data_IF_956278732576
#
_entry.id   IF_956278732576
#
_cell.length_a   1.000
_cell.length_b   1.000
_cell.length_c   1.000
_cell.angle_alpha   90.00
_cell.angle_beta   90.00
_cell.angle_gamma   90.00
#
_symmetry.space_group_name_H-M   'P 1'
#
loop_
_entity.id
_entity.type
_entity.pdbx_description
1 polymer ?
#
# COMPACT_ATOMS: atom_id res chain seq x y z
N UNK A 1 -30.81 -1.31 15.47
CA UNK A 1 -31.95 -1.04 15.97
C UNK A 1 -32.75 0.01 14.95
N UNK A 2 -33.98 -0.41 14.01
CA UNK A 2 -35.06 0.00 13.55
C UNK A 2 -34.26 1.95 13.06
N UNK A 3 -34.75 2.54 12.38
CA UNK A 3 -34.62 4.19 12.25
C UNK A 3 -35.99 4.72 12.94
N UNK A 4 -35.91 5.29 14.00
CA UNK A 4 -37.37 5.82 14.65
C UNK A 4 -38.03 6.90 13.29
N UNK A 5 -39.09 6.92 12.87
CA UNK A 5 -39.77 7.39 12.23
C UNK A 5 -39.24 9.07 12.45
N UNK A 6 -38.82 10.09 11.01
CA UNK A 6 -38.18 11.03 10.89
C UNK A 6 -39.81 11.84 11.36
N UNK A 7 -41.01 11.94 10.99
CA UNK A 7 -42.12 12.28 11.46
C UNK A 7 -42.64 12.29 12.95
N UNK A 8 -42.12 12.16 14.12
CA UNK A 8 -42.28 10.94 15.08
C UNK A 8 -42.01 12.99 16.38
N UNK A 9 -42.66 13.50 17.03
CA UNK A 9 -42.37 14.30 18.20
C UNK A 9 -41.20 13.92 18.69
N UNK A 10 -41.20 12.77 19.08
CA UNK A 10 -39.51 12.43 19.84
C UNK A 10 -38.27 11.92 19.05
N UNK A 11 -38.60 12.36 17.61
CA UNK A 11 -37.14 11.86 16.68
C UNK A 11 -35.86 12.66 17.09
N UNK A 12 -36.06 13.89 17.73
CA UNK A 12 -34.67 14.86 17.70
C UNK A 12 -34.11 14.26 19.72
N UNK A 13 -34.98 14.06 19.99
CA UNK A 13 -34.63 13.67 21.63
C UNK A 13 -34.41 12.19 21.85
N UNK A 14 -34.78 11.11 20.48
CA UNK A 14 -34.04 10.00 20.68
C UNK A 14 -32.90 10.10 19.41
N UNK A 15 -32.75 10.88 18.39
CA UNK A 15 -31.18 10.98 17.49
C UNK A 15 -30.22 11.74 18.94
N UNK A 16 -30.44 12.55 19.68
CA UNK A 16 -29.75 13.21 20.41
C UNK A 16 -28.94 12.07 21.63
N UNK A 17 -29.66 10.93 21.74
CA UNK A 17 -29.60 9.95 22.67
C UNK A 17 -28.79 8.67 22.27
N UNK A 18 -28.46 9.10 20.89
CA UNK A 18 -28.35 7.91 20.21
C UNK A 18 -27.08 8.56 19.86
N UNK A 19 -26.94 9.62 19.44
CA UNK A 19 -25.69 10.46 18.96
C UNK A 19 -24.59 10.27 20.63
N UNK A 20 -25.36 10.50 21.58
CA UNK A 20 -24.20 10.36 23.01
C UNK A 20 -23.88 9.05 23.55
N UNK A 21 -25.03 7.95 22.92
CA UNK A 21 -24.27 6.61 23.28
C UNK A 21 -23.25 6.47 22.40
N UNK A 22 -23.48 6.46 20.83
CA UNK A 22 -22.11 5.99 20.29
C UNK A 22 -21.26 6.93 20.37
N UNK A 23 -21.06 8.09 20.99
CA UNK A 23 -20.04 8.92 21.27
C UNK A 23 -19.42 8.36 22.37
N UNK A 24 -20.32 7.78 23.76
CA UNK A 24 -19.90 6.86 24.78
C UNK A 24 -19.05 5.74 24.61
N UNK A 25 -19.48 5.05 23.54
CA UNK A 25 -19.15 3.70 23.39
C UNK A 25 -17.99 3.88 22.04
N UNK A 26 -17.69 4.79 22.05
CA UNK A 26 -16.43 4.79 21.02
C UNK A 26 -15.45 5.10 22.38
N UNK A 27 -15.49 6.17 22.83
CA UNK A 27 -14.60 6.28 24.07
C UNK A 27 -14.11 4.94 24.88
N UNK A 28 -15.30 4.43 24.95
CA UNK A 28 -14.99 3.15 26.13
C UNK A 28 -14.15 1.89 25.04
N UNK A 29 -14.05 2.12 23.84
CA UNK A 29 -13.48 1.03 22.73
C UNK A 29 -11.94 1.66 22.97
N UNK A 30 -12.24 2.99 22.33
CA UNK A 30 -10.65 3.67 21.98
C UNK A 30 -9.87 3.23 23.68
N UNK A 31 -10.46 3.28 24.76
CA UNK A 31 -9.83 3.25 25.78
C UNK A 31 -9.12 1.75 26.02
N UNK A 32 -10.25 0.62 25.46
CA UNK A 32 -9.45 -0.73 25.84
C UNK A 32 -8.04 -0.79 24.50
N UNK A 33 -8.34 -0.18 23.44
CA UNK A 33 -7.20 -0.10 22.22
C UNK A 33 -6.25 0.52 22.66
N UNK A 34 -6.38 1.26 23.37
CA UNK A 34 -4.71 1.93 24.19
C UNK A 34 -4.57 1.10 25.58
N UNK A 35 -5.08 0.33 26.37
CA UNK A 35 -5.19 0.00 27.20
C UNK A 35 -4.01 -1.54 26.60
N UNK A 36 -4.81 -2.18 25.61
CA UNK A 36 -3.89 -3.32 25.14
C UNK A 36 -2.84 -2.83 24.17
N UNK A 37 -2.87 -1.62 23.66
CA UNK A 37 -0.88 -1.34 23.12
C UNK A 37 -0.07 -0.99 23.99
N UNK A 38 -0.33 -0.43 25.28
CA UNK A 38 0.36 -0.19 26.19
C UNK A 38 0.93 -1.98 26.55
N UNK A 39 -0.09 -2.78 27.00
CA UNK A 39 0.21 -4.34 27.20
C UNK A 39 1.33 -4.79 26.49
N UNK A 40 1.49 -4.31 25.01
CA UNK A 40 1.95 -4.86 24.19
C UNK A 40 2.96 -4.25 23.46
N UNK A 41 3.69 -2.77 23.96
CA UNK A 41 5.02 -2.12 23.82
C UNK A 41 5.61 -2.14 25.45
N UNK A 42 4.90 -2.63 26.37
CA UNK A 42 5.29 -2.96 27.99
C UNK A 42 6.05 -4.55 28.10
N UNK A 43 6.24 -5.05 27.11
CA UNK A 43 6.95 -6.60 26.85
C UNK A 43 8.07 -6.41 25.80
N UNK A 44 8.06 -5.33 25.36
CA UNK A 44 9.81 -5.38 24.46
C UNK A 44 9.99 -3.92 24.68
N UNK A 45 10.72 -3.86 26.05
CA UNK A 45 11.61 -2.41 26.86
C UNK A 45 12.52 -3.61 27.88
N UNK A 46 13.40 -4.87 27.53
CA UNK A 46 14.58 -5.16 28.25
C UNK A 46 15.67 -4.36 27.54
N UNK A 47 15.91 -3.12 27.56
CA UNK A 47 16.71 -2.42 27.23
C UNK A 47 17.96 -2.53 27.97
N UNK A 48 17.99 -2.73 28.89
CA UNK A 48 18.98 -2.86 30.05
C UNK A 48 20.08 -3.43 29.32
N UNK A 49 20.51 -4.72 28.65
CA UNK A 49 21.23 -5.86 27.71
C UNK A 49 21.99 -4.50 26.63
N UNK A 50 21.24 -3.81 26.13
CA UNK A 50 21.73 -3.10 24.88
C UNK A 50 22.71 -1.15 25.22
N UNK A 51 22.03 -0.96 26.65
CA UNK A 51 23.29 0.10 27.30
C UNK A 51 24.43 -0.23 27.63
N UNK A 52 24.15 -1.83 28.11
CA UNK A 52 25.35 -2.46 28.77
C UNK A 52 26.64 -2.94 27.78
N UNK A 53 25.88 -3.00 26.81
CA UNK A 53 26.57 -3.26 25.75
C UNK A 53 27.40 -2.12 24.69
N UNK A 54 26.74 -1.56 24.60
CA UNK A 54 27.08 0.22 24.80
C UNK A 54 28.11 1.03 25.34
N UNK A 55 27.98 0.92 26.50
CA UNK A 55 29.08 1.14 27.57
C UNK A 55 30.36 0.67 27.57
N UNK A 56 29.83 -0.68 27.31
CA UNK A 56 30.91 -2.02 27.39
C UNK A 56 31.54 -1.57 26.08
N UNK A 57 31.27 -1.05 24.79
CA UNK A 57 31.99 -0.91 23.68
C UNK A 57 32.61 0.74 24.17
N UNK A 58 32.69 1.46 24.73
CA UNK A 58 32.66 2.47 24.67
C UNK A 58 34.03 3.04 25.82
N UNK A 59 34.03 2.02 26.68
CA UNK A 59 34.68 1.67 27.47
C UNK A 59 35.83 0.52 26.58
N UNK A 60 35.88 -0.02 25.91
CA UNK A 60 37.10 -0.91 25.53
C UNK A 60 37.90 -0.37 24.12
N UNK A 61 37.62 0.80 23.67
CA UNK A 61 38.67 1.50 22.80
C UNK A 61 39.85 2.10 23.24
N UNK A 62 40.12 1.93 24.14
CA UNK A 62 40.94 2.24 24.91
C UNK A 62 42.13 1.34 25.31
N UNK A 63 43.58 0.99 24.79
CA UNK A 63 44.54 0.28 25.73
C UNK A 63 45.03 -1.30 25.16
N UNK A 64 45.75 -0.79 24.44
CA UNK A 64 46.00 -2.40 23.78
C UNK A 64 46.86 -3.86 24.75
N UNK A 65 46.85 -4.79 23.66
CA UNK A 65 48.15 -6.11 24.03
C UNK A 65 48.00 -6.73 25.37
N UNK A 66 47.56 -7.94 24.72
CA UNK A 66 48.77 -9.31 24.81
C UNK A 66 48.66 -10.54 24.77
N UNK A 67 48.41 -11.55 24.65
CA UNK A 67 49.11 -13.24 24.86
C UNK A 67 47.88 -14.16 25.27
N UNK A 68 47.69 -15.26 24.54
CA UNK A 68 47.89 -16.62 24.77
C UNK A 68 46.85 -17.71 25.04
N UNK A 69 46.48 -18.52 24.14
CA UNK A 69 45.89 -19.55 23.75
C UNK A 69 45.86 -21.42 25.01
N UNK A 70 45.06 -21.92 25.00
CA UNK A 70 44.22 -22.57 24.07
C UNK A 70 43.14 -23.75 24.90
N UNK A 71 42.54 -24.03 23.51
CA UNK A 71 41.53 -25.10 23.35
C UNK A 71 40.27 -25.51 24.21
N UNK A 72 39.11 -25.50 23.45
CA UNK A 72 38.51 -27.08 22.73
C UNK A 72 37.27 -26.49 22.00
N UNK A 73 37.58 -27.33 20.69
CA UNK A 73 36.61 -27.23 19.91
C UNK A 73 35.27 -27.89 19.34
N UNK A 74 34.18 -27.34 19.32
CA UNK A 74 32.64 -27.85 18.77
C UNK A 74 32.30 -27.14 17.54
N UNK A 75 32.40 -27.70 16.01
CA UNK A 75 31.83 -26.94 15.00
C UNK A 75 30.91 -26.14 15.00
N UNK A 76 30.92 -24.75 14.95
CA UNK A 76 30.28 -24.21 13.21
C UNK A 76 29.10 -24.94 13.21
N UNK A 77 28.10 -23.36 13.37
CA UNK A 77 27.35 -23.04 12.24
C UNK A 77 27.26 -21.81 12.02
N UNK A 78 27.84 -20.69 11.31
CA UNK A 78 28.17 -19.23 10.61
C UNK A 78 27.51 -19.03 10.63
N UNK A 79 26.50 -18.01 11.19
CA UNK A 79 25.61 -17.12 10.68
C UNK A 79 26.08 -15.86 9.76
N UNK A 80 27.43 -15.70 8.84
CA UNK A 80 27.57 -15.20 8.18
C UNK A 80 27.21 -13.35 8.73
N UNK A 81 27.93 -12.77 9.09
CA UNK A 81 27.40 -11.20 9.76
C UNK A 81 26.77 -10.65 8.13
N UNK A 82 25.68 -10.25 8.09
CA UNK A 82 25.31 -9.67 6.64
C UNK A 82 25.73 -8.46 6.98
N UNK A 83 26.63 -7.69 6.37
CA UNK A 83 27.45 -6.57 6.24
C UNK A 83 25.68 -5.39 6.12
N UNK A 84 26.18 -4.82 6.60
CA UNK A 84 25.63 -3.30 6.95
C UNK A 84 24.70 -2.76 5.18
N UNK A 85 23.68 -3.10 4.83
CA UNK A 85 23.24 -2.48 3.78
C UNK A 85 23.09 -1.20 3.58
N UNK A 86 24.00 -0.75 2.80
CA UNK A 86 23.68 0.65 2.17
C UNK A 86 22.43 1.35 1.33
N UNK A 87 21.73 2.00 2.48
CA UNK A 87 20.56 2.88 1.89
C UNK A 87 21.15 3.82 0.51
N UNK A 88 20.79 3.54 -0.49
CA UNK A 88 20.85 4.79 -1.19
C UNK A 88 19.62 5.00 -1.11
N UNK A 89 18.99 6.41 -2.49
CA UNK A 89 18.15 6.57 -3.23
C UNK A 89 18.32 7.55 -4.05
N UNK A 90 17.42 7.77 -5.48
CA UNK A 90 17.53 8.54 -6.49
C UNK A 90 16.01 9.20 -6.25
N UNK A 91 15.95 10.58 -6.94
CA UNK A 91 15.03 11.53 -7.19
C UNK A 91 14.22 11.29 -8.51
N UNK A 92 13.15 11.09 -8.23
CA UNK A 92 11.84 10.66 -9.14
C UNK A 92 11.15 12.12 -9.65
N UNK A 93 11.17 12.72 -10.88
CA UNK A 93 10.11 13.67 -11.40
C UNK A 93 9.03 13.57 -11.85
N UNK A 94 7.57 13.70 -11.08
CA UNK A 94 6.49 13.31 -11.49
C UNK A 94 6.27 14.63 -12.79
N UNK A 95 5.02 14.28 -13.43
CA UNK A 95 4.69 15.38 -14.39
C UNK A 95 4.57 16.56 -13.72
N UNK A 96 3.59 16.26 -12.75
CA UNK A 96 2.66 17.92 -12.14
C UNK A 96 4.41 18.61 -11.39
N UNK A 97 5.53 17.96 -11.66
CA UNK A 97 6.77 18.77 -11.04
C UNK A 97 7.14 18.15 -10.26
N UNK A 98 6.17 17.34 -8.58
CA UNK A 98 6.49 17.32 -7.91
C UNK A 98 7.74 16.28 -7.71
N UNK A 99 8.51 15.93 -7.01
CA UNK A 99 9.82 15.38 -6.18
C UNK A 99 9.25 14.39 -5.43
N UNK A 100 9.83 12.96 -5.86
CA UNK A 100 9.81 12.04 -4.97
C UNK A 100 10.99 11.36 -4.88
N UNK A 101 11.39 10.92 -3.51
CA UNK A 101 12.83 10.39 -3.57
C UNK A 101 12.06 8.47 -3.13
N UNK A 102 13.12 8.13 -4.37
CA UNK A 102 12.96 6.54 -4.23
C UNK A 102 13.98 5.85 -3.31
N UNK A 103 13.71 5.12 -2.44
CA UNK A 103 14.90 4.86 -1.30
C UNK A 103 15.29 2.81 -1.80
N UNK A 104 16.37 2.79 -1.66
CA UNK A 104 16.34 1.40 -2.55
C UNK A 104 17.66 0.59 -1.52
N UNK A 105 17.78 -0.63 -1.79
CA UNK A 105 18.87 -1.03 -1.01
C UNK A 105 19.60 -2.13 -1.98
N UNK A 106 21.04 -2.06 -1.96
CA UNK A 106 22.15 -2.83 -3.07
C UNK A 106 22.79 -4.23 -2.57
N UNK A 107 22.13 -4.59 -2.34
CA UNK A 107 23.10 -6.26 -1.60
C UNK A 107 23.63 -6.95 -3.23
N UNK A 108 25.38 -6.98 -3.40
CA UNK A 108 25.82 -7.12 -4.36
C UNK A 108 25.59 -6.43 -5.66
N UNK A 109 24.65 -7.05 -6.35
CA UNK A 109 24.09 -6.23 -7.98
C UNK A 109 22.69 -6.42 -7.64
N UNK A 110 21.80 -7.09 -6.96
CA UNK A 110 20.17 -6.85 -6.71
C UNK A 110 20.59 -5.42 -5.51
N UNK A 111 19.49 -4.99 -6.44
CA UNK A 111 18.77 -3.64 -6.28
C UNK A 111 17.31 -3.65 -6.43
N UNK A 112 16.91 -2.85 -4.69
CA UNK A 112 15.23 -3.09 -4.39
C UNK A 112 15.07 -2.02 -3.54
N UNK A 113 13.76 -1.21 -4.18
CA UNK A 113 13.40 -0.68 -3.38
C UNK A 113 12.70 -1.19 -2.28
N UNK A 114 12.74 -0.14 -1.22
CA UNK A 114 12.03 -0.42 0.28
C UNK A 114 11.64 0.99 0.71
N UNK A 115 10.97 1.94 0.09
CA UNK A 115 10.29 2.91 0.52
C UNK A 115 10.52 4.32 -0.08
N UNK A 116 9.25 5.12 -0.32
CA UNK A 116 9.68 6.42 -1.02
C UNK A 116 9.27 7.35 0.35
N UNK A 117 10.21 8.62 -0.13
CA UNK A 117 9.77 10.07 0.89
C UNK A 117 9.27 10.84 -0.19
N UNK A 118 7.63 11.11 0.26
CA UNK A 118 7.29 12.63 -0.73
C UNK A 118 6.82 13.34 0.03
N UNK A 119 7.04 14.62 -0.42
CA UNK A 119 5.86 15.95 0.61
C UNK A 119 4.79 15.59 0.36
N UNK A 120 3.95 15.09 -0.56
CA UNK A 120 2.44 14.72 -0.53
C UNK A 120 2.64 13.24 0.23
N UNK A 121 1.74 13.41 1.44
CA UNK A 121 1.49 12.07 2.07
C UNK A 121 0.06 11.46 1.64
N UNK A 122 -0.33 11.84 0.80
CA UNK A 122 -1.50 11.59 -0.32
C UNK A 122 -1.08 10.52 -1.45
N UNK A 123 0.17 10.18 -1.79
CA UNK A 123 0.93 9.98 -2.74
C UNK A 123 0.52 8.30 -2.72
N UNK A 124 0.01 8.22 -3.69
CA UNK A 124 -0.76 6.75 -3.68
C UNK A 124 0.57 5.86 -4.51
N UNK A 125 1.54 4.99 -4.01
CA UNK A 125 2.10 4.06 -4.53
C UNK A 125 2.07 2.31 -3.95
N UNK A 126 2.65 1.59 -4.75
CA UNK A 126 2.68 0.14 -4.34
C UNK A 126 4.38 -0.40 -4.77
N UNK A 127 5.35 -1.03 -4.13
CA UNK A 127 6.52 -1.40 -4.62
C UNK A 127 5.82 -3.15 -4.51
N UNK A 128 6.54 -3.54 -6.02
CA UNK A 128 6.43 -5.10 -6.27
C UNK A 128 6.99 -6.00 -5.52
N UNK A 129 6.44 -7.37 -5.51
CA UNK A 129 6.90 -8.24 -4.13
C UNK A 129 8.28 -8.61 -4.78
N UNK A 130 9.12 -8.64 -6.03
CA UNK A 130 10.31 -8.36 -6.02
C UNK A 130 11.31 -7.21 -5.70
N UNK A 131 10.29 -6.23 -5.35
CA UNK A 131 11.49 -4.85 -4.83
C UNK A 131 11.78 -3.99 -6.33
N UNK A 132 11.84 -4.82 -7.02
CA UNK A 132 12.35 -4.01 -8.97
C UNK A 132 11.60 -3.25 -9.33
N UNK A 133 10.67 -2.89 -8.83
CA UNK A 133 9.82 -1.83 -9.97
C UNK A 133 8.78 -1.35 -8.70
N UNK A 134 8.29 0.37 -8.99
CA UNK A 134 7.48 0.63 -7.61
C UNK A 134 6.52 1.61 -8.98
N UNK A 135 5.29 1.27 -8.54
CA UNK A 135 3.97 2.22 -9.16
C UNK A 135 3.34 3.24 -8.48
N UNK A 136 3.41 4.38 -8.97
CA UNK A 136 2.80 5.69 -8.89
C UNK A 136 1.77 6.26 -9.52
N UNK A 137 0.63 6.35 -8.65
CA UNK A 137 -0.83 7.12 -9.69
C UNK A 137 -0.17 8.83 -8.76
N UNK A 138 -0.19 9.15 -10.02
CA UNK A 138 -0.35 10.37 -10.47
C UNK A 138 -1.27 11.15 -10.31
N UNK A 139 -1.37 12.36 -9.72
CA UNK A 139 -2.52 13.44 -10.01
C UNK A 139 -3.64 13.30 -11.01
N UNK A 140 -3.37 13.11 -12.02
CA UNK A 140 -3.97 13.15 -13.10
C UNK A 140 -4.26 11.57 -13.22
N UNK A 141 -4.28 10.81 -12.58
CA UNK A 141 -4.42 9.79 -12.59
C UNK A 141 -3.98 8.13 -13.46
N UNK A 142 -2.67 8.72 -14.03
CA UNK A 142 -1.77 8.08 -14.43
C UNK A 142 -1.04 7.43 -13.82
N UNK A 143 -1.12 5.90 -14.13
CA UNK A 143 0.35 4.72 -13.57
C UNK A 143 1.01 4.83 -14.14
N UNK A 144 1.99 4.80 -13.65
CA UNK A 144 3.42 5.15 -14.10
C UNK A 144 4.20 4.19 -13.41
N UNK A 145 4.83 3.12 -14.19
CA UNK A 145 6.23 2.16 -13.54
C UNK A 145 7.67 2.93 -13.44
N UNK A 146 8.04 2.48 -12.61
CA UNK A 146 9.82 3.27 -12.23
C UNK A 146 10.39 1.83 -11.84
N UNK A 147 11.61 1.52 -12.38
CA UNK A 147 12.36 0.37 -12.34
C UNK A 147 13.48 0.93 -11.31
N UNK A 148 14.03 0.00 -10.79
CA UNK A 148 15.22 0.27 -9.55
C UNK A 148 16.73 0.66 -10.47
N UNK A 149 16.57 0.49 -11.85
CA UNK A 149 17.92 1.51 -13.24
C UNK A 149 17.21 2.11 -13.59
N UNK A 150 16.25 3.00 -12.74
CA UNK A 150 16.00 4.66 -12.80
C UNK A 150 15.42 4.43 -14.48
N UNK A 151 15.08 3.69 -15.15
CA UNK A 151 14.11 3.65 -16.17
C UNK A 151 12.19 3.61 -15.72
N UNK A 152 11.69 4.21 -16.90
CA UNK A 152 10.26 4.04 -16.12
C UNK A 152 9.23 4.02 -17.47
N UNK A 153 7.87 4.05 -17.22
CA UNK A 153 6.78 3.64 -18.46
C UNK A 153 6.08 4.03 -17.65
N UNK A 154 5.02 4.45 -18.82
CA UNK A 154 3.47 4.68 -18.80
C UNK A 154 2.86 3.19 -18.60
N UNK A 155 2.20 2.90 -17.67
CA UNK A 155 1.64 1.64 -18.28
C UNK A 155 0.11 1.62 -17.99
N UNK A 156 -1.01 3.02 -17.70
CA UNK A 156 -1.89 3.13 -17.90
C UNK A 156 -2.28 3.43 -19.37
N UNK A 157 -3.80 3.32 -19.91
CA UNK A 157 -4.30 3.52 -20.94
C UNK A 157 -4.51 4.92 -21.22
N UNK A 158 -4.29 5.73 -21.67
CA UNK A 158 -4.38 7.08 -22.39
C UNK A 158 -6.03 7.59 -22.67
N UNK A 159 -6.79 6.57 -23.19
CA UNK A 159 -7.99 6.56 -23.48
C UNK A 159 -8.75 4.86 -23.81
N UNK A 160 -10.18 5.09 -23.95
CA UNK A 160 -10.82 3.80 -23.84
C UNK A 160 -11.26 4.14 -25.13
N UNK A 161 -11.29 3.33 -25.97
CA UNK A 161 -12.30 3.04 -26.92
C UNK A 161 -13.50 2.09 -26.67
N UNK A 162 -14.78 2.73 -26.75
CA UNK A 162 -16.13 1.77 -26.99
C UNK A 162 -16.40 1.11 -28.20
N UNK A 163 -16.93 -0.43 -27.92
CA UNK A 163 -17.29 -1.21 -28.70
C UNK A 163 -18.00 -0.47 -30.41
N UNK A 164 -18.59 0.82 -30.03
CA UNK A 164 -19.47 1.66 -30.80
C UNK A 164 -18.42 2.18 -31.77
N UNK A 165 -16.91 2.10 -31.39
CA UNK A 165 -16.24 3.43 -31.71
C UNK A 165 -15.99 5.04 -31.04
N UNK A 166 -16.61 5.06 -29.99
CA UNK A 166 -16.31 6.32 -29.47
C UNK A 166 -15.17 6.36 -28.75
N UNK A 167 -14.43 7.23 -28.62
CA UNK A 167 -12.89 7.45 -28.24
C UNK A 167 -13.18 8.86 -26.82
N UNK A 168 -13.12 8.01 -25.63
CA UNK A 168 -13.20 8.75 -24.16
C UNK A 168 -11.53 8.68 -23.84
N UNK A 169 -10.89 10.27 -23.87
CA UNK A 169 -9.32 10.28 -23.16
C UNK A 169 -9.65 10.73 -21.78
N UNK A 170 -8.83 10.17 -21.37
CA UNK A 170 -8.62 10.17 -19.45
C UNK A 170 -8.76 11.81 -19.36
N UNK A 171 -7.65 12.57 -19.48
CA UNK A 171 -8.22 14.17 -19.65
C UNK A 171 -9.53 15.07 -19.65
N UNK A 172 -10.05 14.78 -20.81
CA UNK A 172 -11.53 15.07 -21.15
C UNK A 172 -12.49 14.18 -20.13
N UNK A 173 -12.05 13.37 -19.43
CA UNK A 173 -13.31 12.72 -18.31
C UNK A 173 -12.89 12.91 -16.96
N UNK A 174 -11.95 13.02 -16.95
CA UNK A 174 -11.61 13.89 -15.51
C UNK A 174 -12.19 15.22 -15.49
N UNK A 175 -11.68 15.84 -16.58
CA UNK A 175 -12.09 17.46 -16.55
C UNK A 175 -13.22 17.71 -16.47
N UNK A 176 -14.08 16.93 -17.19
CA UNK A 176 -15.43 16.97 -17.35
C UNK A 176 -16.74 16.56 -15.89
N UNK A 177 -16.15 14.94 -15.45
CA UNK A 177 -16.33 14.39 -14.10
C UNK A 177 -14.89 14.65 -13.13
N UNK A 178 -14.41 15.12 -12.02
CA UNK A 178 -13.90 15.13 -11.55
C UNK A 178 -13.48 13.87 -10.37
N UNK A 179 -14.78 13.91 -10.02
CA UNK A 179 -15.04 12.29 -9.34
C UNK A 179 -14.95 10.66 -10.14
N UNK A 180 -14.45 11.07 -11.18
CA UNK A 180 -14.78 9.76 -12.09
C UNK A 180 -12.74 9.31 -12.17
N UNK A 181 -13.24 7.85 -11.60
CA UNK A 181 -12.27 7.18 -11.82
C UNK A 181 -11.49 6.41 -12.74
N UNK A 182 -10.48 6.91 -13.01
CA UNK A 182 -10.27 6.85 -14.49
C UNK A 182 -8.64 5.16 -14.39
N UNK A 183 -8.33 5.48 -13.50
CA UNK A 183 -7.44 4.56 -12.84
C UNK A 183 -7.40 5.13 -11.03
N UNK A 184 -7.13 4.48 -10.03
CA UNK A 184 -7.58 4.18 -8.42
C UNK A 184 -6.90 3.32 -8.14
N UNK A 185 -6.37 3.45 -7.00
CA UNK A 185 -5.41 2.67 -5.83
C UNK A 185 -4.84 1.15 -6.70
N UNK A 186 -4.15 1.76 -7.51
CA UNK A 186 -3.11 0.52 -8.34
C UNK A 186 -2.12 -0.11 -6.90
N UNK A 187 -1.92 -1.59 -7.36
CA UNK A 187 -1.26 -2.50 -6.83
C UNK A 187 -1.01 -3.46 -7.86
N UNK A 188 0.48 -4.13 -7.25
CA UNK A 188 0.97 -4.93 -7.85
C UNK A 188 0.17 -6.48 -7.48
N UNK A 189 -0.40 -7.19 -8.10
CA UNK A 189 -0.74 -8.68 -7.92
C UNK A 189 0.64 -9.66 -8.14
N UNK A 190 1.21 -9.54 -9.17
CA UNK A 190 2.71 -9.61 -8.91
C UNK A 190 4.12 -8.91 -9.72
N UNK A 191 4.83 -8.93 -10.61
CA UNK A 191 5.86 -8.68 -11.14
C UNK A 191 5.14 -7.90 -12.69
N UNK A 192 4.25 -8.96 -13.22
CA UNK A 192 4.00 -8.76 -14.39
C UNK A 192 2.19 -8.34 -14.53
N UNK A 193 1.70 -7.84 -13.29
CA UNK A 193 0.21 -7.94 -13.75
C UNK A 193 -0.18 -6.87 -12.27
N UNK A 194 -1.06 -5.83 -12.48
CA UNK A 194 -1.32 -5.06 -11.39
C UNK A 194 -2.82 -5.03 -11.43
N UNK A 195 -3.76 -4.79 -10.61
CA UNK A 195 -4.64 -4.46 -10.51
C UNK A 195 -5.19 -2.90 -9.71
N UNK A 196 -6.35 -2.21 -10.54
CA UNK A 196 -7.06 -0.64 -9.85
C UNK A 196 -7.75 -1.00 -10.32
N UNK A 197 -9.09 0.57 -9.74
CA UNK A 197 -10.42 0.49 -9.64
C UNK A 197 -10.95 1.25 -10.82
N UNK A 198 -11.45 1.26 -11.55
CA UNK A 198 -11.95 2.10 -12.57
C UNK A 198 -13.05 2.06 -12.39
N UNK A 199 -14.11 3.82 -13.05
CA UNK A 199 -15.33 3.60 -13.85
C UNK A 199 -15.82 3.35 -15.28
N UNK A 200 -14.71 2.59 -15.76
CA UNK A 200 -14.63 2.05 -17.45
C UNK A 200 -15.39 0.87 -17.32
N UNK A 201 -15.82 0.44 -17.67
CA UNK A 201 -16.18 0.91 -19.06
C UNK A 201 -17.52 2.12 -19.53
N UNK A 202 -17.72 2.44 -18.66
CA UNK A 202 -19.01 3.49 -18.44
C UNK A 202 -18.65 4.68 -18.64
N UNK A 203 -19.21 5.82 -18.95
CA UNK A 203 -18.54 7.16 -18.88
C UNK A 203 -20.42 8.18 -18.55
N UNK A 204 -19.68 9.53 -18.38
CA UNK A 204 -21.25 10.63 -18.08
C UNK A 204 -22.22 10.20 -17.08
N UNK A 205 -23.33 10.10 -16.93
CA UNK A 205 -24.17 10.12 -15.46
C UNK A 205 -24.19 7.96 -15.88
N UNK A 206 -23.89 7.54 -16.80
CA UNK A 206 -23.85 5.80 -16.63
C UNK A 206 -22.80 5.61 -15.81
N UNK A 207 -21.62 6.50 -15.81
CA UNK A 207 -20.49 5.66 -14.60
C UNK A 207 -21.03 5.81 -13.00
N UNK A 208 -21.96 5.14 -12.87
CA UNK A 208 -22.48 4.75 -11.18
C UNK A 208 -21.81 3.67 -10.39
N UNK A 209 -21.14 3.06 -11.21
CA UNK A 209 -20.42 1.55 -10.94
C UNK A 209 -18.68 1.67 -10.77
N UNK A 210 -18.37 0.72 -9.77
CA UNK A 210 -16.38 0.40 -10.11
C UNK A 210 -16.30 -0.65 -10.90
N UNK A 211 -15.45 -0.86 -11.33
CA UNK A 211 -14.99 -1.98 -12.17
C UNK A 211 -13.88 -2.14 -10.88
N UNK A 212 -13.31 -3.38 -11.15
CA UNK A 212 -11.97 -3.93 -10.78
C UNK A 212 -10.96 -4.12 -12.14
N UNK A 213 -10.14 -3.83 -12.46
CA UNK A 213 -9.35 -3.73 -13.65
C UNK A 213 -8.27 -4.84 -13.50
N UNK A 214 -7.79 -5.82 -14.02
CA UNK A 214 -6.26 -5.98 -14.31
C UNK A 214 -5.28 -5.68 -15.55
N UNK A 215 -4.24 -4.87 -15.22
CA UNK A 215 -3.13 -5.08 -16.39
C UNK A 215 -1.92 -5.81 -16.20
N UNK A 216 -1.75 -6.82 -17.71
CA UNK A 216 -0.52 -7.05 -17.47
C UNK A 216 0.64 -5.89 -18.52
N UNK A 217 1.65 -5.61 -17.32
CA UNK A 217 2.54 -4.88 -17.40
C UNK A 217 3.19 -5.23 -18.75
N UNK A 218 3.54 -6.27 -19.21
CA UNK A 218 4.74 -6.59 -20.10
C UNK A 218 3.50 -6.70 -21.77
N UNK A 219 2.61 -6.35 -21.48
CA UNK A 219 1.70 -6.66 -23.05
C UNK A 219 0.63 -5.59 -23.11
N UNK A 220 0.35 -4.73 -21.81
CA UNK A 220 -0.69 -3.63 -21.99
C UNK A 220 -2.26 -4.36 -22.23
N UNK A 221 -2.47 -5.46 -22.05
CA UNK A 221 -3.74 -6.11 -21.79
C UNK A 221 -4.12 -5.93 -20.93
N UNK A 222 -5.68 -5.80 -20.93
CA UNK A 222 -6.57 -5.64 -19.91
C UNK A 222 -7.54 -6.09 -19.52
N UNK A 223 -7.89 -6.75 -18.38
CA UNK A 223 -8.67 -7.85 -18.28
C UNK A 223 -10.22 -7.07 -17.18
N UNK A 224 -11.21 -6.87 -17.07
CA UNK A 224 -12.13 -6.31 -16.55
C UNK A 224 -12.99 -7.79 -15.50
N UNK A 225 -13.36 -7.58 -14.72
CA UNK A 225 -13.56 -8.89 -13.24
C UNK A 225 -14.90 -8.17 -13.45
N UNK A 226 -15.91 -8.93 -14.47
CA UNK A 226 -17.21 -8.58 -14.30
C UNK A 226 -17.91 -8.90 -13.24
N UNK A 227 -17.88 -10.05 -12.66
CA UNK A 227 -18.29 -10.33 -11.53
C UNK A 227 -18.20 -9.83 -10.16
N UNK A 228 -17.12 -8.93 -9.80
CA UNK A 228 -16.82 -7.95 -8.70
C UNK A 228 -17.80 -6.30 -8.92
N UNK A 229 -18.38 -6.05 -10.06
CA UNK A 229 -19.04 -4.66 -10.13
C UNK A 229 -19.90 -4.70 -9.10
N UNK A 230 -19.71 -3.07 -8.52
CA UNK A 230 -19.75 -2.69 -7.21
C UNK A 230 -20.34 -1.28 -7.37
N UNK A 231 -20.92 -1.03 -6.13
CA UNK A 231 -20.77 0.50 -6.17
C UNK A 231 -19.81 1.24 -5.12
N UNK A 232 -19.49 0.62 -4.76
CA UNK A 232 -17.85 0.61 -4.02
C UNK A 232 -16.85 -0.57 -4.18
N UNK A 233 -15.56 -0.72 -4.56
CA UNK A 233 -14.39 -1.46 -4.35
C UNK A 233 -12.87 -0.45 -3.50
N UNK A 234 -12.77 -1.89 -2.41
CA UNK A 234 -11.73 -0.99 -1.55
C UNK A 234 -10.67 -1.93 -2.03
N UNK A 235 -9.23 -1.44 -2.83
CA UNK A 235 -8.35 -2.40 -2.68
C UNK A 235 -7.72 -2.28 -1.58
N UNK A 236 -7.04 -3.06 -0.52
CA UNK A 236 -6.70 -3.25 0.88
C UNK A 236 -5.27 -3.53 0.68
N UNK A 237 -4.75 -3.90 1.70
CA UNK A 237 -3.05 -4.78 1.66
C UNK A 237 -3.18 -5.78 1.42
N UNK A 238 -1.99 -6.09 0.96
CA UNK A 238 -1.62 -7.83 1.04
C UNK A 238 -1.56 -8.67 2.25
N UNK A 239 -2.24 -9.53 2.27
CA UNK A 239 -2.17 -10.75 3.27
C UNK A 239 -1.39 -11.87 2.80
N UNK A 240 -1.32 -13.16 3.63
CA UNK A 240 -0.70 -14.27 3.23
C UNK A 240 -1.55 -14.89 2.10
N UNK A 241 -3.06 -15.03 2.22
CA UNK A 241 -3.72 -15.10 1.07
C UNK A 241 -3.75 -14.53 -0.73
N UNK A 242 -2.86 -13.56 -0.54
CA UNK A 242 -3.24 -12.21 -1.79
C UNK A 242 -3.32 -10.91 -1.15
N UNK A 243 -3.94 -10.13 -2.21
CA UNK A 243 -4.53 -8.65 -1.97
C UNK A 243 -5.81 -9.05 -1.22
N UNK A 244 -6.03 -8.28 -0.60
CA UNK A 244 -7.61 -8.07 0.16
C UNK A 244 -8.06 -7.07 -0.75
N UNK A 245 -9.42 -7.37 -1.17
CA UNK A 245 -10.29 -5.99 -1.46
C UNK A 245 -11.53 -6.02 -0.93
N UNK A 246 -12.30 -5.37 -0.82
CA UNK A 246 -13.70 -5.45 -0.43
C UNK A 246 -14.69 -4.77 -1.84
N UNK A 247 -15.49 -5.23 -1.64
CA UNK A 247 -16.51 -5.37 -2.92
C UNK A 247 -18.05 -4.74 -2.16
N UNK A 248 -18.43 -3.86 -2.00
CA UNK A 248 -19.82 -4.01 -1.71
C UNK A 248 -19.55 -4.23 -0.12
N UNK A 249 -18.83 -4.24 0.49
CA UNK A 249 -18.15 -4.21 1.92
C UNK A 249 -18.17 -5.97 2.24
N UNK A 250 -18.09 -6.68 1.04
CA UNK A 250 -17.95 -7.93 1.16
C UNK A 250 -16.44 -7.91 0.76
N UNK A 251 -15.76 -9.00 1.63
CA UNK A 251 -14.25 -9.39 1.58
C UNK A 251 -14.13 -10.75 0.55
N UNK A 252 -12.92 -9.90 -0.82
CA UNK A 252 -12.10 -11.05 -1.49
C UNK A 252 -10.77 -10.90 -1.14
N UNK A 253 -9.90 -11.88 -1.98
CA UNK A 253 -8.69 -11.70 -2.03
C UNK A 253 -8.22 -12.46 -3.09
N UNK A 254 -7.77 -11.37 -3.60
CA UNK A 254 -6.83 -12.26 -4.95
C UNK A 254 -5.23 -12.83 -4.85
N UNK A 255 -4.90 -13.98 -4.86
CA UNK A 255 -4.12 -14.56 -5.31
C UNK A 255 -3.01 -13.93 -6.72
N UNK A 256 -1.58 -14.21 -5.96
CA UNK A 256 -0.31 -14.20 -7.06
C UNK A 256 -0.90 -14.59 -8.59
N UNK A 257 -2.03 -15.03 -8.66
CA UNK A 257 -2.35 -15.81 -10.02
C UNK A 257 -3.20 -14.82 -10.46
N UNK A 258 -3.80 -14.05 -10.16
CA UNK A 258 -5.15 -13.12 -10.02
C UNK A 258 -6.41 -13.74 -9.99
N UNK A 259 -6.14 -15.10 -9.50
CA UNK A 259 -7.42 -15.91 -9.10
C UNK A 259 -8.24 -15.23 -7.84
N UNK A 260 -9.36 -14.66 -7.82
CA UNK A 260 -10.39 -13.96 -6.88
C UNK A 260 -11.12 -15.17 -5.84
N UNK A 261 -11.29 -14.91 -4.68
CA UNK A 261 -11.55 -15.80 -4.13
C UNK A 261 -12.43 -15.11 -2.82
N UNK A 262 -13.94 -15.62 -2.34
CA UNK A 262 -14.88 -14.94 -1.69
C UNK A 262 -13.76 -15.33 -0.53
N UNK A 263 -14.21 -14.33 1.10
CA UNK A 263 -14.06 -15.26 2.25
C UNK A 263 -14.96 -15.76 2.75
#
# INVERSE_FOLDING_TARGET
MAKPSIFSREYEKRMKRRKRNFLIIFVIISLVITISMIKVLGNVTDYSNVKQKIQAWIDSDSSEKKEVLPEQVVDEVEKEPELPKSEESFEITLKNGQKVKAIYVKENEDMKFINIESSDEGLIYDISQSGKKLLILESDQTITLYNVDGTSQIISKEEYKSSKGDVFTRESTIVSNPQYLWNANPKFVNDDNIIFVSNRPYFGTAATKQYLWITNISNNSDIIKWDLVAAKIEILEREEKGIKITVDGNIYYIDVNCNIAKQ
#
